data_IF_645518911384
#
_entry.id   IF_645518911384
#
_cell.length_a   1.000
_cell.length_b   1.000
_cell.length_c   1.000
_cell.angle_alpha   90.00
_cell.angle_beta   90.00
_cell.angle_gamma   90.00
#
_symmetry.space_group_name_H-M   'P 1'
#
loop_
_entity.id
_entity.type
_entity.pdbx_description
1 polymer ?
#
# COMPACT_ATOMS: atom_id res chain seq x y z
N UNK A 1 60.64 -14.06 -13.00
CA UNK A 1 60.84 -12.83 -14.15
C UNK A 1 59.77 -12.29 -14.56
N UNK A 2 59.96 -11.31 -14.70
CA UNK A 2 59.83 -10.14 -15.67
C UNK A 2 58.23 -9.56 -15.87
N UNK A 3 57.76 -8.53 -15.27
CA UNK A 3 58.14 -6.89 -15.17
C UNK A 3 57.88 -6.48 -16.87
N UNK A 4 57.03 -5.29 -17.22
CA UNK A 4 57.08 -4.31 -17.60
C UNK A 4 55.74 -3.48 -17.47
N UNK A 5 55.08 -2.66 -17.31
CA UNK A 5 55.44 -0.93 -17.13
C UNK A 5 54.27 -0.83 -18.76
N UNK A 6 52.93 0.04 -17.98
CA UNK A 6 53.20 1.77 -17.60
C UNK A 6 53.65 2.95 -19.10
N UNK A 7 52.46 3.36 -19.32
CA UNK A 7 52.32 5.03 -19.73
C UNK A 7 50.85 5.24 -19.91
N UNK A 8 50.78 6.28 -19.04
CA UNK A 8 50.84 7.95 -18.67
C UNK A 8 50.37 8.68 -20.24
N UNK A 9 49.15 9.16 -20.41
CA UNK A 9 49.44 10.25 -21.36
C UNK A 9 48.25 11.30 -20.93
N UNK A 10 48.45 12.51 -20.13
CA UNK A 10 48.09 13.75 -20.09
C UNK A 10 47.17 14.90 -21.20
N UNK A 11 46.65 15.87 -20.63
CA UNK A 11 46.74 17.15 -21.57
C UNK A 11 45.36 17.11 -22.19
N UNK A 12 44.72 18.25 -21.83
CA UNK A 12 44.41 19.76 -21.51
C UNK A 12 43.55 20.95 -22.45
N UNK A 13 42.45 21.40 -21.76
CA UNK A 13 42.47 22.14 -22.00
C UNK A 13 41.86 23.04 -23.55
N UNK A 14 40.54 23.60 -23.72
CA UNK A 14 40.53 24.86 -23.43
C UNK A 14 39.32 25.47 -24.14
N UNK A 15 38.53 26.47 -23.14
CA UNK A 15 37.27 27.61 -23.47
C UNK A 15 38.09 28.10 -25.06
N UNK A 16 36.92 28.81 -25.48
CA UNK A 16 36.91 30.57 -25.11
C UNK A 16 35.71 30.83 -25.73
N UNK A 17 35.45 32.33 -25.10
CA UNK A 17 34.53 32.90 -24.73
C UNK A 17 34.17 33.71 -25.98
N UNK A 18 32.70 34.71 -25.66
CA UNK A 18 32.08 35.73 -26.19
C UNK A 18 31.36 36.47 -27.55
N UNK A 19 30.46 36.76 -27.21
CA UNK A 19 30.26 37.92 -28.18
C UNK A 19 28.82 38.34 -28.61
N UNK A 20 28.48 39.09 -27.97
CA UNK A 20 27.11 40.01 -28.30
C UNK A 20 27.59 40.95 -29.12
N UNK A 21 26.17 41.44 -30.00
CA UNK A 21 26.29 43.15 -29.65
C UNK A 21 25.03 43.26 -29.81
N UNK A 22 24.36 44.69 -29.64
CA UNK A 22 23.32 45.21 -29.54
C UNK A 22 22.89 45.72 -31.03
N UNK A 23 21.91 46.08 -30.79
CA UNK A 23 21.03 46.88 -32.78
C UNK A 23 20.15 47.40 -31.65
N UNK A 24 20.07 49.02 -31.72
CA UNK A 24 19.43 49.97 -31.70
C UNK A 24 18.27 50.37 -32.73
N UNK A 25 17.10 50.46 -32.23
CA UNK A 25 15.72 51.01 -33.43
C UNK A 25 14.75 52.03 -33.03
N UNK A 26 14.65 53.26 -33.17
CA UNK A 26 14.29 54.27 -32.24
C UNK A 26 12.80 54.32 -33.45
N UNK A 27 11.50 54.77 -32.45
CA UNK A 27 10.57 55.86 -33.11
C UNK A 27 9.12 55.90 -32.51
N UNK A 28 8.86 57.15 -32.01
CA UNK A 28 7.91 57.92 -31.79
C UNK A 28 6.76 57.54 -31.36
N UNK A 29 6.13 58.75 -30.03
CA UNK A 29 4.86 58.83 -29.52
C UNK A 29 4.07 59.70 -30.47
N UNK A 30 2.69 58.95 -29.95
CA UNK A 30 1.52 59.65 -30.08
C UNK A 30 0.41 59.69 -28.80
N UNK A 31 -0.10 60.48 -28.70
CA UNK A 31 -1.01 60.71 -26.68
C UNK A 31 -2.38 60.21 -27.49
N UNK A 32 -2.97 59.93 -26.57
CA UNK A 32 -4.31 60.41 -25.99
C UNK A 32 -4.71 59.72 -24.31
N UNK A 33 -5.26 60.32 -23.84
CA UNK A 33 -5.97 59.63 -22.66
C UNK A 33 -7.57 59.90 -22.83
N UNK A 34 -8.39 59.32 -21.68
CA UNK A 34 -7.78 58.33 -20.98
C UNK A 34 -9.27 57.62 -20.61
N UNK A 35 -9.69 56.39 -20.22
CA UNK A 35 -10.88 55.69 -20.52
C UNK A 35 -9.92 54.48 -19.41
N UNK A 36 -10.74 53.77 -18.46
CA UNK A 36 -11.36 52.93 -17.47
C UNK A 36 -9.95 52.12 -17.65
N UNK A 37 -9.14 51.61 -16.24
CA UNK A 37 -8.75 50.67 -15.43
C UNK A 37 -9.50 49.27 -15.85
N UNK A 38 -9.12 48.37 -16.46
CA UNK A 38 -9.34 46.90 -16.38
C UNK A 38 -8.01 46.50 -16.10
N UNK A 39 -8.17 45.74 -14.65
CA UNK A 39 -7.36 45.16 -14.50
C UNK A 39 -7.07 43.48 -15.25
N UNK A 40 -6.43 43.55 -16.09
CA UNK A 40 -5.94 42.37 -16.23
C UNK A 40 -5.71 41.23 -15.48
N UNK A 41 -7.04 40.59 -15.17
CA UNK A 41 -6.72 39.27 -13.72
C UNK A 41 -5.79 38.82 -15.00
N UNK A 42 -4.58 38.08 -14.57
CA UNK A 42 -3.75 37.46 -14.84
C UNK A 42 -4.52 35.62 -14.45
N UNK A 43 -4.91 34.81 -15.39
CA UNK A 43 -5.44 33.81 -15.22
C UNK A 43 -4.44 32.81 -14.64
N UNK A 44 -4.23 32.83 -13.28
CA UNK A 44 -3.58 31.65 -13.27
C UNK A 44 -4.06 30.55 -13.80
N UNK A 45 -3.79 29.11 -14.69
CA UNK A 45 -4.15 28.05 -14.71
C UNK A 45 -4.75 27.30 -13.32
N UNK A 46 -5.76 27.07 -13.02
CA UNK A 46 -6.41 26.75 -11.77
C UNK A 46 -5.89 25.18 -11.91
N UNK A 47 -4.90 24.87 -10.71
CA UNK A 47 -4.83 23.94 -10.09
C UNK A 47 -5.78 22.98 -10.35
N UNK A 48 -6.14 21.87 -10.50
CA UNK A 48 -7.05 20.47 -10.50
C UNK A 48 -7.06 20.90 -9.03
N UNK A 49 -8.70 21.79 -8.86
CA UNK A 49 -9.10 21.28 -7.04
C UNK A 49 -9.34 19.67 -7.34
N UNK A 50 -8.53 19.17 -6.65
CA UNK A 50 -8.61 17.57 -5.79
C UNK A 50 -9.84 17.74 -5.34
N UNK A 51 -11.07 17.73 -5.74
CA UNK A 51 -11.93 17.06 -4.77
C UNK A 51 -11.66 16.53 -3.40
N UNK A 52 -11.46 16.75 -2.78
CA UNK A 52 -11.18 16.03 -1.49
C UNK A 52 -12.30 16.30 -0.40
N UNK A 53 -13.56 15.14 -1.52
CA UNK A 53 -14.55 15.03 -0.37
C UNK A 53 -13.92 14.52 0.73
N UNK A 54 -13.66 15.59 1.75
CA UNK A 54 -13.30 14.52 3.30
C UNK A 54 -14.23 14.28 3.39
N UNK A 55 -14.33 12.63 3.32
CA UNK A 55 -15.41 11.97 4.14
C UNK A 55 -14.77 12.01 5.54
N UNK A 56 -16.06 12.27 6.64
CA UNK A 56 -16.04 12.80 8.16
C UNK A 56 -15.39 11.41 8.42
N UNK A 57 -14.74 11.17 9.06
CA UNK A 57 -14.12 10.17 10.53
C UNK A 57 -13.91 10.55 11.58
N UNK A 58 -14.17 9.37 12.23
CA UNK A 58 -13.85 9.37 13.80
C UNK A 58 -12.42 9.29 14.32
N UNK A 59 -11.71 8.32 13.77
CA UNK A 59 -10.74 7.73 14.29
C UNK A 59 -9.82 7.38 12.60
N UNK A 60 -8.53 7.35 12.55
CA UNK A 60 -7.59 6.95 11.64
C UNK A 60 -6.73 5.89 11.86
N UNK A 61 -6.77 4.88 11.06
CA UNK A 61 -5.35 3.97 11.39
C UNK A 61 -4.64 2.96 9.96
N UNK A 62 -3.55 3.50 9.92
CA UNK A 62 -2.51 2.67 9.14
C UNK A 62 -2.27 1.61 9.14
N UNK A 63 -2.53 0.73 7.81
CA UNK A 63 -3.11 -0.64 7.48
C UNK A 63 -1.78 -0.81 6.19
N UNK A 64 -0.86 -1.69 6.16
CA UNK A 64 -0.07 -2.19 5.10
C UNK A 64 -0.28 -3.54 5.07
N UNK A 65 -0.27 -3.98 3.34
CA UNK A 65 -0.29 -5.28 2.80
C UNK A 65 1.68 -5.64 2.58
N UNK A 66 1.54 -6.87 3.12
CA UNK A 66 3.09 -7.36 3.00
C UNK A 66 3.14 -8.64 2.32
N UNK A 67 4.04 -9.42 1.96
CA UNK A 67 4.35 -10.20 1.22
C UNK A 67 5.11 -10.06 -0.11
N UNK A 68 5.05 -11.58 -0.52
CA UNK A 68 6.21 -11.60 -1.97
C UNK A 68 5.29 -10.72 -2.59
N UNK A 69 6.33 -10.64 -3.86
CA UNK A 69 5.53 -10.00 -5.44
C UNK A 69 4.61 -11.28 -5.88
N UNK A 70 3.72 -10.71 -6.62
CA UNK A 70 2.76 -11.77 -7.36
C UNK A 70 1.39 -11.99 -6.39
N UNK A 71 1.44 -12.06 -4.81
CA UNK A 71 0.59 -12.92 -4.10
C UNK A 71 -0.79 -12.29 -4.16
N UNK A 72 -1.03 -10.82 -4.78
CA UNK A 72 -1.94 -10.09 -4.60
C UNK A 72 -2.67 -9.14 -4.48
N UNK A 73 -1.46 -8.40 -3.63
CA UNK A 73 -1.65 -7.82 -2.35
C UNK A 73 -2.56 -6.22 -3.08
N UNK A 74 -2.15 -5.79 -3.80
CA UNK A 74 -2.29 -4.87 -5.19
C UNK A 74 -4.07 -5.36 -5.52
N UNK A 75 -4.48 -6.43 -5.92
CA UNK A 75 -5.85 -6.69 -6.40
C UNK A 75 -6.48 -7.13 -5.37
N UNK A 76 -6.20 -7.47 -3.53
CA UNK A 76 -6.72 -7.18 -2.55
C UNK A 76 -7.28 -6.06 -2.52
N UNK A 77 -6.26 -4.68 -2.48
CA UNK A 77 -6.87 -3.83 -2.20
C UNK A 77 -7.95 -3.48 -3.23
N UNK A 78 -7.68 -3.36 -4.17
CA UNK A 78 -8.81 -2.99 -5.28
C UNK A 78 -10.15 -3.78 -5.02
N UNK A 79 -9.81 -4.79 -4.97
CA UNK A 79 -11.12 -5.54 -4.65
C UNK A 79 -12.03 -4.92 -3.53
N UNK A 80 -11.45 -4.79 -2.46
CA UNK A 80 -11.75 -4.28 -1.11
C UNK A 80 -12.16 -2.44 -1.23
N UNK A 81 -11.55 -1.62 -2.17
CA UNK A 81 -12.12 -0.77 -2.48
C UNK A 81 -13.30 -0.08 -3.00
N UNK A 82 -13.05 -0.67 -4.45
CA UNK A 82 -13.37 -0.79 -5.62
C UNK A 82 -14.50 -1.63 -5.65
N UNK A 83 -14.48 -2.87 -5.27
CA UNK A 83 -15.11 -3.99 -5.75
C UNK A 83 -14.80 -4.28 -7.27
N UNK A 84 -13.63 -3.94 -7.85
CA UNK A 84 -13.52 -4.31 -8.81
C UNK A 84 -12.41 -5.75 -8.50
N UNK A 85 -12.16 -6.50 -9.92
CA UNK A 85 -10.81 -7.44 -9.89
C UNK A 85 -10.34 -6.99 -10.90
N UNK A 86 -8.77 -6.99 -11.48
CA UNK A 86 -7.74 -6.56 -12.36
C UNK A 86 -7.88 -7.79 -13.04
N UNK A 87 -8.40 -8.31 -14.25
CA UNK A 87 -8.31 -9.32 -14.14
C UNK A 87 -6.91 -9.46 -15.66
N UNK A 88 -6.17 -10.37 -16.03
CA UNK A 88 -5.11 -10.19 -17.22
C UNK A 88 -4.00 -9.08 -17.31
N UNK A 89 -3.84 -8.23 -15.92
CA UNK A 89 -2.63 -7.58 -15.96
C UNK A 89 -1.67 -7.81 -14.64
N UNK A 90 -1.03 -8.45 -14.95
CA UNK A 90 0.03 -7.97 -14.15
C UNK A 90 1.05 -6.77 -13.93
N UNK A 91 0.79 -6.54 -13.48
CA UNK A 91 1.58 -4.36 -13.19
C UNK A 91 2.21 -4.92 -11.17
N UNK A 92 3.32 -5.09 -11.71
CA UNK A 92 4.33 -4.80 -10.86
C UNK A 92 4.34 -4.02 -10.07
N UNK A 93 4.02 -4.05 -9.07
CA UNK A 93 4.02 -2.25 -7.69
C UNK A 93 5.04 -1.84 -7.89
N UNK A 94 5.31 -0.71 -8.10
CA UNK A 94 6.89 -0.16 -7.84
C UNK A 94 6.64 0.96 -6.81
N UNK A 95 7.73 0.83 -5.78
CA UNK A 95 7.45 1.39 -4.51
C UNK A 95 6.07 1.25 -3.55
N UNK A 96 5.80 2.52 -2.97
CA UNK A 96 4.40 2.14 -2.19
C UNK A 96 3.45 3.05 -2.86
N UNK A 97 1.98 2.07 -2.83
CA UNK A 97 0.88 3.09 -3.17
C UNK A 97 -0.19 3.40 -2.12
N UNK A 98 -1.00 3.77 -2.00
CA UNK A 98 -1.41 4.86 -0.58
C UNK A 98 -3.27 4.75 -1.14
N UNK A 99 -3.83 4.46 -0.58
CA UNK A 99 -5.07 4.07 -0.49
C UNK A 99 -6.14 4.45 0.89
N UNK A 100 -7.10 5.23 1.03
CA UNK A 100 -7.94 5.43 1.81
C UNK A 100 -9.69 4.62 1.56
N UNK A 101 -10.12 3.93 2.57
CA UNK A 101 -11.50 3.71 2.86
C UNK A 101 -11.88 3.71 4.29
N UNK A 102 -13.38 4.61 4.20
CA UNK A 102 -14.12 4.85 5.53
C UNK A 102 -14.90 3.66 5.95
N UNK A 103 -14.87 2.78 6.78
CA UNK A 103 -15.69 2.05 7.36
C UNK A 103 -16.49 2.25 7.97
N UNK A 104 -18.05 2.35 8.86
CA UNK A 104 -18.55 2.41 9.58
C UNK A 104 -18.21 1.15 10.98
N UNK A 105 -17.82 0.83 11.50
CA UNK A 105 -17.70 -0.08 13.04
C UNK A 105 -18.66 0.64 13.59
N UNK A 106 -19.32 -0.34 14.15
CA UNK A 106 -20.56 -0.37 15.27
C UNK A 106 -20.47 1.27 15.61
N UNK A 107 -21.24 2.21 14.55
CA UNK A 107 -21.51 4.07 14.68
C UNK A 107 -19.91 4.44 14.34
N UNK A 108 -18.94 3.80 14.69
CA UNK A 108 -17.57 4.71 14.64
C UNK A 108 -17.12 4.68 12.80
N UNK A 109 -17.17 5.56 12.94
CA UNK A 109 -16.65 6.43 11.19
C UNK A 109 -14.82 5.74 11.32
N UNK A 110 -14.14 4.77 11.17
CA UNK A 110 -13.10 4.30 10.74
C UNK A 110 -12.14 4.55 9.53
N UNK A 111 -11.37 5.55 9.68
CA UNK A 111 -10.92 4.93 8.21
C UNK A 111 -8.96 4.50 8.24
N UNK A 112 -9.44 3.99 7.23
CA UNK A 112 -8.37 3.13 6.81
C UNK A 112 -7.23 3.87 6.27
N UNK A 113 -6.10 3.92 6.30
CA UNK A 113 -5.16 4.27 5.25
C UNK A 113 -4.06 3.18 5.00
N UNK A 114 -4.70 2.59 3.58
CA UNK A 114 -3.78 1.02 3.25
C UNK A 114 -3.23 1.29 2.14
N UNK A 115 -1.79 0.97 2.60
CA UNK A 115 -0.45 0.83 1.81
C UNK A 115 0.16 -0.50 1.45
N UNK A 116 0.19 -0.09 -0.21
CA UNK A 116 0.23 -1.33 -0.90
C UNK A 116 1.59 -1.37 -1.16
N UNK A 117 2.77 -2.17 -0.66
CA UNK A 117 3.77 -2.51 -0.90
C UNK A 117 4.21 -3.20 -1.82
N UNK A 118 5.20 -2.87 -2.84
CA UNK A 118 5.93 -3.92 -3.17
C UNK A 118 6.80 -5.02 -2.90
N UNK A 119 6.02 -6.23 -3.52
CA UNK A 119 6.34 -7.31 -2.92
C UNK A 119 8.08 -8.12 -3.40
N UNK A 120 8.97 -6.77 -3.57
CA UNK A 120 10.22 -7.36 -4.39
C UNK A 120 11.59 -6.96 -2.96
N UNK A 121 12.06 -8.04 -3.24
CA UNK A 121 13.36 -7.58 -2.01
C UNK A 121 14.37 -6.63 -1.89
N UNK A 122 14.16 -5.80 -3.16
CA UNK A 122 15.39 -4.19 -3.15
C UNK A 122 14.52 -3.49 -2.86
N UNK A 123 13.05 -3.67 -2.45
CA UNK A 123 12.95 -2.55 -1.74
C UNK A 123 12.39 -2.51 -0.20
N UNK A 124 13.02 -3.38 -0.01
CA UNK A 124 12.80 -3.71 1.64
C UNK A 124 13.35 -2.39 2.38
N UNK A 125 14.44 -1.93 2.21
CA UNK A 125 14.79 -1.15 3.34
C UNK A 125 13.91 0.56 3.25
N UNK A 126 13.22 0.46 2.03
CA UNK A 126 11.95 1.14 2.14
C UNK A 126 11.31 1.24 2.42
N UNK A 127 10.45 -0.10 2.71
CA UNK A 127 9.26 -0.88 3.62
C UNK A 127 9.29 -0.76 4.99
N UNK A 128 10.92 -1.04 5.60
CA UNK A 128 11.40 -0.80 7.12
C UNK A 128 10.65 0.49 7.40
N UNK A 129 10.74 1.38 7.02
CA UNK A 129 10.67 2.99 7.39
C UNK A 129 8.87 3.04 8.18
N UNK A 130 8.31 2.34 6.93
CA UNK A 130 7.03 2.34 7.36
C UNK A 130 6.21 1.28 8.69
N UNK A 131 6.69 0.41 8.29
CA UNK A 131 6.78 -0.44 9.39
C UNK A 131 6.38 -0.07 10.94
N UNK A 132 7.37 0.79 11.08
CA UNK A 132 7.05 1.49 12.58
C UNK A 132 5.50 2.67 12.59
N UNK A 133 5.44 2.69 12.09
CA UNK A 133 4.45 3.71 11.25
C UNK A 133 2.75 2.78 11.22
N UNK A 134 2.68 1.98 11.01
CA UNK A 134 1.85 0.83 10.50
C UNK A 134 1.26 0.28 12.01
N UNK A 135 -0.41 0.56 12.37
CA UNK A 135 -1.06 -0.17 13.40
C UNK A 135 -1.15 -1.25 12.76
N UNK A 136 -1.93 -1.74 11.57
CA UNK A 136 -2.26 -3.42 11.42
C UNK A 136 -1.13 -3.53 10.16
N UNK A 137 -0.84 -4.75 10.13
CA UNK A 137 -0.21 -5.69 9.13
C UNK A 137 -0.76 -6.54 8.44
N UNK A 138 -1.39 -6.61 7.42
CA UNK A 138 -1.78 -7.73 6.16
C UNK A 138 -0.69 -8.19 5.78
N UNK A 139 -0.49 -9.62 6.31
CA UNK A 139 0.64 -10.80 5.34
C UNK A 139 0.16 -11.57 4.33
N UNK A 140 0.53 -11.45 3.70
CA UNK A 140 -0.35 -12.29 2.23
C UNK A 140 0.65 -13.49 1.92
N UNK A 141 0.13 -14.72 1.69
CA UNK A 141 0.92 -15.25 0.44
C UNK A 141 -0.38 -16.12 -0.23
N UNK A 142 0.22 -16.85 -1.36
CA UNK A 142 -0.52 -17.02 -2.62
C UNK A 142 -0.78 -18.55 -2.83
N UNK A 143 -1.74 -19.50 -2.20
CA UNK A 143 -2.07 -20.77 -1.99
C UNK A 143 -1.42 -21.68 -3.29
N UNK A 144 -1.17 -21.17 -4.25
CA UNK A 144 -0.60 -21.28 -5.53
C UNK A 144 0.57 -21.48 -5.69
N UNK A 145 1.39 -20.98 -4.65
CA UNK A 145 3.05 -20.51 -5.17
C UNK A 145 3.44 -20.98 -3.33
N UNK A 146 4.32 -22.41 -3.30
CA UNK A 146 4.91 -22.86 -1.88
C UNK A 146 5.86 -21.77 -1.68
N UNK A 147 6.34 -20.95 -3.11
CA UNK A 147 7.46 -20.46 -2.15
C UNK A 147 7.55 -18.65 -1.27
N UNK A 148 6.00 -18.72 -1.77
CA UNK A 148 5.58 -17.30 -1.28
C UNK A 148 5.00 -17.57 0.47
N UNK A 149 4.86 -19.10 0.35
CA UNK A 149 3.95 -19.89 1.76
C UNK A 149 5.19 -19.94 2.73
N UNK A 150 6.95 -20.21 1.95
CA UNK A 150 7.69 -20.56 2.67
C UNK A 150 8.36 -19.56 2.91
N UNK A 151 8.13 -18.21 2.55
CA UNK A 151 9.15 -17.02 2.82
C UNK A 151 8.19 -16.01 4.19
N UNK A 152 6.86 -16.68 4.38
CA UNK A 152 6.21 -15.81 5.54
C UNK A 152 6.80 -16.06 6.50
N UNK A 153 7.81 -16.91 7.05
CA UNK A 153 7.98 -17.19 8.31
C UNK A 153 9.69 -15.67 8.24
N UNK A 154 10.13 -15.75 7.16
CA UNK A 154 11.20 -14.34 6.93
C UNK A 154 10.15 -12.98 7.10
N UNK A 155 9.32 -13.22 6.37
CA UNK A 155 8.03 -11.84 6.61
C UNK A 155 8.04 -11.66 8.06
N UNK A 156 7.73 -12.77 9.09
CA UNK A 156 7.28 -12.41 10.13
C UNK A 156 8.54 -12.29 11.11
N UNK A 157 9.63 -12.54 10.56
CA UNK A 157 11.02 -12.17 11.81
C UNK A 157 10.93 -10.90 11.20
N UNK A 158 11.24 -10.38 9.86
CA UNK A 158 11.30 -8.95 9.37
C UNK A 158 10.33 -8.01 9.86
N UNK A 159 8.94 -8.00 10.16
CA UNK A 159 8.08 -7.54 10.67
C UNK A 159 8.30 -7.40 12.60
N UNK A 160 8.90 -8.39 12.85
CA UNK A 160 9.43 -8.26 14.83
C UNK A 160 10.22 -7.57 14.66
N UNK A 161 11.27 -7.44 13.76
CA UNK A 161 12.32 -6.67 14.03
C UNK A 161 12.36 -5.29 13.80
N UNK A 162 11.08 -4.76 12.79
CA UNK A 162 10.67 -3.38 12.56
C UNK A 162 9.57 -2.35 12.42
N UNK A 163 8.38 -3.97 12.96
CA UNK A 163 7.28 -3.08 13.29
C UNK A 163 7.27 -2.86 15.24
N UNK A 164 6.06 -1.83 15.37
CA UNK A 164 5.62 -1.73 17.19
C UNK A 164 5.55 -2.96 17.55
N UNK A 165 5.50 -3.34 18.69
CA UNK A 165 5.24 -4.49 19.84
C UNK A 165 3.69 -4.82 19.32
N UNK A 166 2.84 -3.89 19.75
CA UNK A 166 1.35 -3.82 19.91
C UNK A 166 0.65 -4.06 18.19
N UNK A 167 1.18 -4.06 17.32
CA UNK A 167 1.25 -4.34 15.83
C UNK A 167 -0.16 -5.07 15.53
N UNK A 168 -0.97 -5.11 14.91
CA UNK A 168 -2.34 -5.73 14.53
C UNK A 168 -1.63 -6.70 13.87
N UNK A 169 -1.42 -8.18 14.02
CA UNK A 169 -1.10 -8.54 12.42
C UNK A 169 -1.92 -9.48 11.94
N UNK A 170 -2.43 -10.28 10.70
CA UNK A 170 -2.99 -11.01 10.22
C UNK A 170 -2.13 -11.76 8.78
N UNK A 171 -2.66 -13.07 8.98
CA UNK A 171 -2.10 -14.27 7.86
C UNK A 171 -3.19 -14.28 6.92
N UNK A 172 -3.10 -14.10 5.69
CA UNK A 172 -3.47 -14.39 4.77
C UNK A 172 -3.43 -14.95 3.68
N UNK A 173 -4.11 -16.17 3.19
CA UNK A 173 -3.91 -17.01 2.23
C UNK A 173 -4.86 -16.67 0.80
N UNK A 174 -4.29 -15.95 0.52
CA UNK A 174 -4.64 -15.01 -1.37
C UNK A 174 -5.02 -16.25 -2.18
N UNK A 175 -5.50 -16.08 -3.14
CA UNK A 175 -5.99 -17.23 -4.75
C UNK A 175 -6.77 -18.23 -4.12
N UNK A 176 -7.53 -18.27 -3.13
CA UNK A 176 -8.23 -19.25 -2.66
C UNK A 176 -9.27 -19.75 -3.25
N UNK A 177 -9.50 -19.11 -4.63
CA UNK A 177 -10.51 -19.32 -5.89
C UNK A 177 -9.68 -20.94 -6.71
N UNK A 178 -8.48 -20.76 -6.46
CA UNK A 178 -7.28 -21.24 -7.88
C UNK A 178 -7.59 -22.13 -7.11
N UNK A 179 -8.82 -23.85 -7.22
CA UNK A 179 -8.53 -24.99 -6.39
C UNK A 179 -7.98 -25.74 -7.34
N UNK A 180 -7.66 -25.81 -8.42
CA UNK A 180 -7.08 -26.66 -9.11
C UNK A 180 -5.44 -26.52 -8.99
N UNK A 181 -4.85 -25.57 -9.22
CA UNK A 181 -3.19 -24.93 -8.77
C UNK A 181 -2.92 -24.78 -7.61
N UNK A 182 -3.83 -25.22 -6.57
CA UNK A 182 -3.47 -25.26 -4.68
C UNK A 182 -1.99 -25.78 -4.83
N UNK A 183 -1.40 -25.56 -4.33
CA UNK A 183 0.00 -26.38 -3.88
C UNK A 183 0.29 -26.25 -2.12
N UNK A 184 -0.59 -25.07 -1.37
CA UNK A 184 -0.59 -25.33 -0.20
C UNK A 184 -2.03 -24.93 0.22
N UNK A 185 -2.18 -25.94 1.55
CA UNK A 185 -3.44 -26.80 1.91
C UNK A 185 -3.47 -25.52 2.97
N UNK A 186 -4.93 -25.74 3.46
CA UNK A 186 -5.45 -24.58 4.25
C UNK A 186 -5.22 -24.76 5.62
N UNK A 187 -4.96 -26.08 6.07
CA UNK A 187 -4.50 -26.52 7.38
C UNK A 187 -2.84 -26.49 7.50
N UNK A 188 -2.37 -25.88 6.52
CA UNK A 188 -0.54 -25.52 7.04
C UNK A 188 -0.27 -24.29 6.90
N UNK A 189 -1.79 -23.49 5.94
CA UNK A 189 -1.59 -22.19 6.56
C UNK A 189 -2.24 -22.18 8.30
N UNK A 190 -3.16 -22.79 8.58
CA UNK A 190 -3.55 -22.46 10.15
C UNK A 190 -2.64 -22.87 10.96
N UNK A 191 -1.56 -24.05 10.86
CA UNK A 191 -0.83 -24.26 11.93
C UNK A 191 0.42 -23.71 11.91
N UNK A 192 0.81 -22.91 10.58
CA UNK A 192 1.49 -21.50 10.86
C UNK A 192 1.23 -20.38 11.41
N UNK A 193 -0.17 -19.96 11.14
CA UNK A 193 -0.69 -18.89 11.84
C UNK A 193 -0.37 -19.37 13.45
N UNK A 194 -0.96 -20.47 14.14
CA UNK A 194 -1.05 -21.04 15.29
C UNK A 194 0.41 -20.84 16.09
N UNK A 195 1.16 -21.28 15.40
CA UNK A 195 2.59 -21.28 15.64
C UNK A 195 2.93 -19.90 16.11
N UNK A 196 2.92 -18.63 15.04
CA UNK A 196 3.16 -17.36 15.43
C UNK A 196 1.97 -16.68 15.95
N UNK A 197 0.75 -17.32 16.26
CA UNK A 197 -0.28 -17.00 17.36
C UNK A 197 -0.99 -15.47 16.56
N UNK A 198 -1.04 -15.71 15.30
CA UNK A 198 -1.72 -14.72 14.77
C UNK A 198 -2.86 -14.94 13.57
N UNK A 199 -3.91 -14.36 13.96
CA UNK A 199 -4.98 -14.56 13.15
C UNK A 199 -5.13 -14.93 11.77
N UNK A 200 -5.95 -16.16 11.00
CA UNK A 200 -5.26 -16.79 9.68
C UNK A 200 -7.10 -16.73 8.92
N UNK A 201 -7.21 -16.13 7.65
CA UNK A 201 -7.89 -17.24 6.90
C UNK A 201 -7.50 -16.74 5.57
N UNK A 202 -8.30 -17.71 4.58
CA UNK A 202 -7.93 -17.70 3.30
C UNK A 202 -8.87 -16.04 2.63
N UNK A 203 -8.77 -15.92 1.21
CA UNK A 203 -8.80 -14.76 0.63
C UNK A 203 -8.96 -14.85 -1.00
N UNK A 204 -9.81 -14.22 -1.62
CA UNK A 204 -9.67 -14.42 -3.02
C UNK A 204 -10.11 -13.21 -3.29
N UNK A 205 -9.23 -12.24 -3.75
CA UNK A 205 -9.58 -11.04 -4.66
C UNK A 205 -10.30 -10.98 -5.72
N UNK A 206 -10.30 -12.50 -6.67
CA UNK A 206 -11.15 -12.71 -7.79
C UNK A 206 -12.51 -12.48 -7.36
N UNK A 207 -12.93 -13.38 -6.61
CA UNK A 207 -14.00 -13.67 -6.39
C UNK A 207 -14.87 -12.63 -4.89
N UNK A 208 -13.89 -12.33 -4.31
CA UNK A 208 -14.34 -11.50 -2.93
C UNK A 208 -14.23 -12.01 -1.59
N UNK A 209 -13.69 -13.15 -1.72
CA UNK A 209 -14.28 -14.28 -0.45
C UNK A 209 -13.12 -13.67 0.28
N UNK A 210 -13.99 -13.00 1.61
CA UNK A 210 -13.53 -13.03 2.25
C UNK A 210 -12.55 -11.45 2.83
N UNK A 211 -12.41 -10.69 1.69
CA UNK A 211 -11.74 -9.40 1.27
C UNK A 211 -12.55 -8.72 2.37
N UNK A 212 -13.96 -7.99 2.56
CA UNK A 212 -14.17 -7.45 3.24
C UNK A 212 -14.00 -7.68 4.78
N UNK A 213 -14.20 -9.20 5.22
CA UNK A 213 -13.92 -9.34 6.46
C UNK A 213 -12.70 -9.68 6.85
N UNK A 214 -11.46 -9.26 6.18
CA UNK A 214 -10.32 -8.79 6.79
C UNK A 214 -10.02 -7.74 7.43
N UNK A 215 -10.39 -6.87 6.39
CA UNK A 215 -10.32 -5.53 6.53
C UNK A 215 -11.57 -5.07 8.16
N UNK A 216 -12.38 -5.21 7.76
CA UNK A 216 -13.25 -4.78 9.00
C UNK A 216 -12.80 -5.96 10.22
N UNK A 217 -12.17 -6.70 9.83
CA UNK A 217 -11.57 -7.63 11.61
C UNK A 217 -10.98 -6.44 12.28
N UNK A 218 -9.84 -6.38 11.43
CA UNK A 218 -8.48 -5.29 11.61
C UNK A 218 -8.74 -4.05 12.17
N UNK A 219 -9.92 -3.65 11.41
CA UNK A 219 -10.88 -2.45 11.86
C UNK A 219 -11.15 -2.38 12.90
N UNK A 220 -12.11 -3.69 13.67
CA UNK A 220 -12.98 -3.78 14.57
C UNK A 220 -11.68 -3.79 15.71
N UNK A 221 -10.49 -4.73 15.53
CA UNK A 221 -9.39 -4.71 16.46
C UNK A 221 -8.86 -3.71 17.10
N UNK A 222 -8.43 -2.70 15.73
CA UNK A 222 -7.89 -1.33 15.92
C UNK A 222 -8.68 -0.58 17.02
N UNK A 223 -9.92 -0.40 16.15
CA UNK A 223 -10.90 0.27 16.98
C UNK A 223 -11.33 0.23 18.35
N UNK A 224 -11.35 -1.52 19.21
CA UNK A 224 -11.29 -1.43 20.39
C UNK A 224 -10.11 -1.37 21.18
N UNK A 225 -8.63 -1.45 20.52
CA UNK A 225 -7.37 -1.29 21.37
C UNK A 225 -7.28 0.71 21.33
N UNK A 226 -7.94 1.19 20.61
CA UNK A 226 -8.01 2.87 20.59
C UNK A 226 -9.18 3.18 21.39
N UNK A 227 -10.08 2.60 21.65
CA UNK A 227 -11.35 3.16 22.76
C UNK A 227 -11.14 1.90 23.72
N UNK A 228 -10.44 2.42 24.81
CA UNK A 228 -9.87 1.76 26.13
C UNK A 228 -11.60 1.65 27.03
N UNK A 229 -12.58 0.76 26.09
CA UNK A 229 -13.50 0.27 27.01
C UNK A 229 -13.22 -1.00 27.79
N UNK A 230 -13.57 -0.49 29.05
CA UNK A 230 -13.48 -1.55 29.81
C UNK A 230 -13.97 -3.13 30.00
N UNK A 231 -15.36 -3.27 29.11
CA UNK A 231 -16.11 -4.72 29.31
C UNK A 231 -15.62 -4.89 27.96
N UNK A 232 -14.95 -6.31 27.79
CA UNK A 232 -14.70 -7.41 26.72
C UNK A 232 -13.52 -7.70 25.72
N UNK A 233 -12.92 -7.84 26.01
CA UNK A 233 -11.57 -8.09 25.15
C UNK A 233 -11.85 -8.70 23.57
N UNK A 234 -11.43 -8.01 23.01
CA UNK A 234 -12.00 -8.22 21.49
C UNK A 234 -11.04 -9.32 21.34
N UNK A 235 -11.38 -10.10 20.72
CA UNK A 235 -10.59 -11.42 20.36
C UNK A 235 -10.67 -11.14 18.66
N UNK A 236 -9.46 -11.16 18.06
CA UNK A 236 -9.53 -11.02 16.70
C UNK A 236 -9.75 -12.27 16.24
N UNK A 237 -8.64 -13.76 16.31
CA UNK A 237 -9.15 -14.78 16.16
C UNK A 237 -10.62 -15.55 16.37
N UNK A 238 -11.08 -14.99 17.10
CA UNK A 238 -12.39 -15.79 17.73
C UNK A 238 -13.68 -14.63 16.75
N UNK A 239 -13.34 -13.90 16.53
CA UNK A 239 -14.09 -13.15 15.44
C UNK A 239 -14.41 -13.76 14.37
N UNK A 240 -12.86 -13.50 13.32
CA UNK A 240 -12.61 -14.40 12.27
C UNK A 240 -13.19 -15.50 12.06
N UNK A 241 -12.90 -16.19 13.11
CA UNK A 241 -13.53 -18.06 13.30
C UNK A 241 -15.27 -18.08 13.32
N UNK A 242 -15.77 -17.07 14.20
CA UNK A 242 -17.05 -16.83 14.40
C UNK A 242 -17.82 -16.79 12.77
N UNK A 243 -17.18 -15.55 12.02
CA UNK A 243 -17.81 -14.93 10.60
C UNK A 243 -18.02 -15.95 9.40
N UNK A 244 -16.41 -16.49 9.60
CA UNK A 244 -16.26 -17.95 8.39
C UNK A 244 -17.31 -18.96 8.79
N UNK A 245 -17.52 -19.22 9.93
CA UNK A 245 -18.55 -20.06 10.32
C UNK A 245 -20.09 -19.93 9.58
N UNK A 246 -20.14 -18.07 10.26
CA UNK A 246 -21.68 -17.95 9.79
C UNK A 246 -21.83 -17.94 8.34
N UNK A 247 -20.60 -17.75 7.48
CA UNK A 247 -20.72 -17.86 5.72
C UNK A 247 -21.00 -19.44 5.23
N UNK A 248 -20.72 -20.13 5.90
CA UNK A 248 -20.71 -21.60 5.37
C UNK A 248 -22.19 -22.37 5.53
N UNK A 249 -23.22 -21.68 5.70
CA UNK A 249 -24.17 -22.36 6.59
C UNK A 249 -25.40 -22.48 5.09
N UNK A 250 -25.31 -21.50 4.74
CA UNK A 250 -26.62 -21.31 3.43
C UNK A 250 -25.58 -22.12 1.51
N UNK A 251 -25.21 -23.68 1.98
CA UNK A 251 -25.47 -24.28 0.74
C UNK A 251 -25.92 -25.84 0.77
N UNK A 252 -27.25 -26.17 0.97
CA UNK A 252 -27.91 -27.11 0.94
C UNK A 252 -28.60 -27.40 -0.49
#
# INVERSE_FOLDING_TARGET
>A
MSRKKAAKGKAATSSPSAGSPAGKGTGKAAKSSPGIVQMNGVVHPSRPSISNSSEFYDIAFKVMLVGDSGVGKTCLLVRFKDGAFLAGSFISTVGIDFRNKVLNIDGVKVKLQIWDTAGQERFRSVTHAYYRDAHALLLLYDVTNKTSFDNIQAWLTEIHEYAQQDVVLMLLGNKADATHDRVVKREDGERLAKEFGVPFMETSARTGLNVELAFTAVAKELKHRSIKEPSEKFQLQEYVNKEMKGTGCCRS
#
